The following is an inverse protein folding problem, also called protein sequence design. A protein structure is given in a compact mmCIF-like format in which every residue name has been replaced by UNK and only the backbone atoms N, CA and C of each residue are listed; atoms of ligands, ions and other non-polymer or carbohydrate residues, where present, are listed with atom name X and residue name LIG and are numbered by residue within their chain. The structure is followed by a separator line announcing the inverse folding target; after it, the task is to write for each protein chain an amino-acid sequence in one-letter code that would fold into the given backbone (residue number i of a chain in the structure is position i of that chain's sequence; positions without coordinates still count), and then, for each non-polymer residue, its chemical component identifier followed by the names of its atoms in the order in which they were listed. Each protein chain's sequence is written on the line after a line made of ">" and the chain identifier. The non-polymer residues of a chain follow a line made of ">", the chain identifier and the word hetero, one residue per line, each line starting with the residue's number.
data_IF_501466518268
#
_entry.id   IF_501466518268
#
_cell.length_a   1.000
_cell.length_b   1.000
_cell.length_c   1.000
_cell.angle_alpha   90.00
_cell.angle_beta   90.00
_cell.angle_gamma   90.00
#
_symmetry.space_group_name_H-M   'P 1'
#
loop_
_entity.id
_entity.type
_entity.pdbx_description
1 polymer ?
#
# COMPACT_ATOMS: atom_id res chain seq x y z
N UNK A 1 -1.10 -25.47 -21.17
CA UNK A 1 -1.16 -26.49 -19.72
C UNK A 1 -1.12 -25.51 -18.66
N UNK A 2 -1.46 -25.52 -17.18
CA UNK A 2 -0.68 -25.09 -16.19
C UNK A 2 -1.45 -26.08 -15.15
N UNK A 3 -0.27 -26.11 -14.60
CA UNK A 3 -0.71 -26.94 -13.17
C UNK A 3 -1.18 -26.71 -12.11
N UNK A 4 -2.66 -27.06 -11.78
CA UNK A 4 -3.14 -26.63 -10.37
C UNK A 4 -2.92 -28.18 -9.79
N UNK A 5 -1.96 -27.34 -8.17
CA UNK A 5 -2.29 -28.76 -7.40
C UNK A 5 -3.01 -29.18 -6.63
N UNK A 6 -3.38 -30.70 -6.47
CA UNK A 6 -4.28 -31.26 -6.14
C UNK A 6 -5.00 -30.74 -5.04
N UNK A 7 -3.92 -30.43 -4.17
CA UNK A 7 -4.84 -29.77 -2.96
C UNK A 7 -5.14 -28.69 -2.77
N UNK A 8 -5.40 -28.22 -4.05
CA UNK A 8 -6.16 -26.65 -4.27
C UNK A 8 -7.61 -26.75 -4.91
N UNK A 9 -7.70 -28.22 -5.59
CA UNK A 9 -8.65 -28.31 -6.50
C UNK A 9 -9.70 -28.26 -5.79
N UNK A 10 -10.93 -27.55 -5.78
CA UNK A 10 -12.12 -27.58 -4.72
C UNK A 10 -12.73 -28.99 -4.70
N UNK A 11 -13.52 -29.57 -3.52
CA UNK A 11 -13.72 -30.43 -3.39
C UNK A 11 -14.98 -30.53 -4.33
N UNK A 12 -15.35 -31.57 -4.82
CA UNK A 12 -16.64 -32.37 -5.85
C UNK A 12 -16.31 -31.65 -7.56
N UNK A 13 -15.10 -30.75 -7.96
CA UNK A 13 -14.77 -30.62 -8.90
C UNK A 13 -14.14 -31.16 -9.75
N UNK A 14 -14.95 -31.35 -11.23
CA UNK A 14 -14.89 -32.16 -12.56
C UNK A 14 -13.98 -32.02 -13.63
N UNK A 15 -13.79 -32.64 -14.44
CA UNK A 15 -13.23 -32.62 -15.85
C UNK A 15 -14.42 -31.39 -16.06
N UNK A 16 -13.90 -30.23 -16.98
CA UNK A 16 -14.59 -29.42 -17.85
C UNK A 16 -15.25 -28.43 -17.18
N UNK A 17 -15.16 -28.08 -15.92
CA UNK A 17 -15.53 -27.44 -14.59
C UNK A 17 -14.49 -26.06 -14.94
N UNK A 18 -14.78 -24.55 -15.04
CA UNK A 18 -14.23 -23.56 -15.10
C UNK A 18 -13.90 -23.08 -13.82
N UNK A 19 -12.54 -23.49 -13.26
CA UNK A 19 -11.99 -22.14 -11.72
C UNK A 19 -11.11 -20.77 -12.28
N UNK A 20 -11.43 -19.96 -11.22
CA UNK A 20 -10.79 -19.07 -11.41
C UNK A 20 -9.42 -18.99 -10.28
N UNK A 21 -8.45 -18.96 -10.89
CA UNK A 21 -7.07 -19.58 -10.52
C UNK A 21 -5.99 -17.94 -10.68
N UNK A 22 -5.08 -17.95 -10.10
CA UNK A 22 -3.84 -16.78 -9.58
C UNK A 22 -2.81 -17.95 -10.60
N UNK A 23 -2.19 -17.21 -11.45
CA UNK A 23 -0.86 -17.64 -12.14
C UNK A 23 0.47 -16.85 -11.52
N UNK A 24 1.43 -18.09 -11.16
CA UNK A 24 3.04 -17.55 -10.54
C UNK A 24 3.47 -18.62 -10.81
N UNK A 25 4.69 -18.02 -10.60
CA UNK A 25 5.77 -18.74 -10.40
C UNK A 25 6.45 -19.59 -9.15
N UNK A 26 6.30 -21.10 -9.14
CA UNK A 26 6.56 -21.40 -7.97
C UNK A 26 8.48 -21.75 -7.63
N UNK A 27 8.78 -22.28 -6.62
CA UNK A 27 10.23 -22.31 -5.88
C UNK A 27 11.02 -22.93 -7.38
N UNK A 28 10.49 -23.70 -8.61
CA UNK A 28 11.52 -24.17 -9.54
C UNK A 28 11.43 -23.42 -10.97
N UNK A 29 10.54 -21.91 -10.69
CA UNK A 29 10.50 -21.28 -11.56
C UNK A 29 9.20 -22.19 -12.52
N UNK A 30 9.07 -22.52 -12.13
CA UNK A 30 7.22 -23.19 -13.27
C UNK A 30 6.49 -22.46 -13.25
N UNK A 31 5.25 -22.38 -14.20
CA UNK A 31 4.58 -21.74 -14.44
C UNK A 31 3.32 -22.31 -13.47
N UNK A 32 2.96 -22.20 -12.44
CA UNK A 32 1.19 -22.87 -11.74
C UNK A 32 0.55 -21.79 -11.41
N UNK A 33 -0.79 -22.26 -10.91
CA UNK A 33 -1.83 -22.19 -10.75
C UNK A 33 -2.37 -22.30 -9.26
N UNK A 34 -2.95 -21.42 -8.36
CA UNK A 34 -3.79 -21.40 -7.15
C UNK A 34 -5.10 -21.07 -7.29
N UNK A 35 -6.21 -21.45 -6.46
CA UNK A 35 -6.97 -21.03 -6.19
C UNK A 35 -7.39 -19.84 -4.92
N UNK A 36 -5.77 -19.99 -4.40
CA UNK A 36 -6.07 -18.89 -3.21
C UNK A 36 -5.70 -17.35 -3.87
N UNK A 37 -7.15 -16.54 -3.38
CA UNK A 37 -6.61 -15.14 -3.74
C UNK A 37 -5.57 -14.45 -3.23
N UNK A 38 -4.19 -14.24 -3.22
CA UNK A 38 -2.86 -13.33 -3.48
C UNK A 38 -4.21 -11.94 -2.18
N UNK A 39 -3.01 -11.58 -1.52
CA UNK A 39 -3.22 -10.30 -0.68
C UNK A 39 -3.11 -8.64 -1.28
N UNK A 40 -2.43 -9.43 -2.90
CA UNK A 40 -2.27 -8.62 -3.54
C UNK A 40 -1.98 -8.91 -5.10
N UNK A 41 -2.35 -8.20 -6.20
CA UNK A 41 -2.47 -8.22 -7.29
C UNK A 41 -1.85 -7.29 -8.25
N UNK A 42 -1.79 -7.36 -9.82
CA UNK A 42 -1.20 -6.61 -10.44
C UNK A 42 -2.16 -5.04 -10.49
N UNK A 43 -1.42 -4.05 -10.50
CA UNK A 43 -2.61 -3.19 -10.78
C UNK A 43 -2.79 -2.30 -8.87
N UNK A 44 -2.76 -3.13 -8.05
CA UNK A 44 -3.01 -2.76 -6.55
C UNK A 44 -1.84 -2.51 -5.74
N UNK A 45 -1.95 -2.14 -4.78
CA UNK A 45 -1.12 -1.74 -3.98
C UNK A 45 -1.64 -2.32 -2.43
N UNK A 46 -0.99 -3.20 -1.93
CA UNK A 46 -1.09 -3.83 -0.41
C UNK A 46 -0.86 -3.62 0.51
N UNK A 47 -0.69 -3.55 1.90
CA UNK A 47 0.37 -4.03 3.17
C UNK A 47 0.64 -5.44 3.17
N UNK A 48 1.62 -5.36 3.14
CA UNK A 48 2.30 -6.86 3.44
C UNK A 48 3.46 -6.85 4.60
N UNK A 49 3.66 -7.96 5.26
CA UNK A 49 4.37 -8.23 6.19
C UNK A 49 5.69 -8.73 5.72
N UNK A 50 7.06 -8.32 5.95
CA UNK A 50 8.00 -9.22 5.84
C UNK A 50 8.35 -9.86 6.40
N UNK A 51 8.51 -11.30 6.08
CA UNK A 51 8.51 -13.04 6.86
C UNK A 51 10.26 -12.47 7.07
N UNK A 52 10.93 -12.61 6.14
CA UNK A 52 12.53 -12.58 6.12
C UNK A 52 13.23 -11.52 5.55
N UNK A 53 14.32 -11.17 5.67
CA UNK A 53 15.03 -10.23 5.19
C UNK A 53 16.83 -11.35 4.68
N UNK A 54 16.63 -11.74 3.59
CA UNK A 54 17.66 -12.66 2.71
C UNK A 54 18.94 -11.78 1.83
N UNK A 55 19.41 -12.59 1.34
CA UNK A 55 20.82 -11.66 0.47
C UNK A 55 20.27 -11.15 -0.85
N UNK A 56 19.38 -11.41 -1.35
CA UNK A 56 18.65 -10.45 -2.74
C UNK A 56 17.83 -9.35 -2.25
N UNK A 57 17.36 -9.62 -0.78
CA UNK A 57 16.11 -8.65 -0.65
C UNK A 57 14.95 -9.31 0.47
N UNK A 58 14.04 -8.86 1.22
CA UNK A 58 12.98 -9.08 1.89
C UNK A 58 11.98 -10.13 0.78
N UNK A 59 11.58 -10.86 2.15
CA UNK A 59 10.34 -11.88 1.39
C UNK A 59 8.75 -11.25 2.15
N UNK A 60 8.28 -11.28 1.20
CA UNK A 60 6.74 -10.63 1.94
C UNK A 60 5.60 -11.82 1.95
N UNK A 61 4.53 -11.75 3.17
CA UNK A 61 3.53 -12.22 2.89
C UNK A 61 2.62 -11.96 2.10
N UNK A 62 2.20 -12.76 1.15
CA UNK A 62 1.24 -12.03 0.20
C UNK A 62 0.13 -13.21 0.02
N UNK A 63 0.01 -14.31 1.12
CA UNK A 63 -0.90 -15.58 1.47
C UNK A 63 -0.91 -16.52 -0.01
N UNK A 64 0.39 -16.84 -0.18
CA UNK A 64 0.55 -17.75 -1.37
C UNK A 64 1.42 -18.54 -0.49
N UNK A 65 1.92 -20.12 -0.98
CA UNK A 65 2.61 -21.05 -0.44
C UNK A 65 4.17 -20.35 -0.27
N UNK A 66 4.47 -19.53 -1.32
CA UNK A 66 5.57 -19.14 -2.35
C UNK A 66 6.08 -17.49 -1.56
N UNK A 67 6.67 -16.52 -0.96
CA UNK A 67 6.78 -15.69 -0.62
C UNK A 67 7.46 -14.88 -1.75
N UNK A 68 6.63 -13.48 -1.84
CA UNK A 68 6.51 -12.57 -2.91
C UNK A 68 8.14 -11.84 -2.15
N UNK A 69 9.19 -12.06 -3.63
CA UNK A 69 10.65 -11.37 -3.24
C UNK A 69 10.06 -9.67 -3.44
N UNK A 70 10.90 -8.97 -2.76
CA UNK A 70 11.22 -7.95 -2.96
C UNK A 70 12.35 -7.35 -3.19
N UNK A 71 13.21 -7.56 -3.57
CA UNK A 71 14.45 -6.96 -4.02
C UNK A 71 15.14 -5.79 -3.45
N UNK A 72 16.08 -5.57 -2.95
CA UNK A 72 16.66 -4.47 -2.35
C UNK A 72 16.67 -3.19 -3.33
N UNK A 73 16.99 -3.30 -4.74
CA UNK A 73 16.40 -2.34 -5.36
C UNK A 73 15.22 -1.43 -5.37
N UNK A 74 14.45 -2.27 -4.99
CA UNK A 74 12.70 -1.68 -5.23
C UNK A 74 12.19 -1.38 -3.74
N UNK A 75 13.56 -1.40 -2.59
CA UNK A 75 13.20 -0.58 -1.32
C UNK A 75 13.18 0.94 -0.93
N UNK A 76 12.64 1.58 -0.91
CA UNK A 76 12.69 2.82 -0.65
C UNK A 76 12.97 3.09 0.81
N UNK A 77 13.46 2.00 1.33
CA UNK A 77 14.27 1.98 2.95
C UNK A 77 14.58 0.92 3.39
N UNK A 78 15.45 0.40 4.07
CA UNK A 78 15.76 -1.06 5.13
C UNK A 78 14.48 -1.35 5.94
N UNK A 79 14.39 -2.65 5.61
CA UNK A 79 13.15 -3.09 6.21
C UNK A 79 13.96 -4.05 6.93
N UNK A 80 12.94 -4.84 7.97
CA UNK A 80 13.08 -5.76 8.73
C UNK A 80 12.17 -6.70 9.50
N UNK A 81 12.39 -7.98 9.61
CA UNK A 81 11.76 -8.73 9.56
C UNK A 81 10.62 -8.72 10.80
N UNK A 82 9.16 -8.85 10.18
CA UNK A 82 7.99 -8.59 10.76
C UNK A 82 7.44 -7.30 10.79
N UNK A 83 8.09 -6.45 9.79
CA UNK A 83 7.62 -4.49 9.84
C UNK A 83 6.67 -5.17 8.52
N UNK A 84 5.26 -4.35 8.09
CA UNK A 84 4.57 -4.10 7.59
C UNK A 84 5.18 -2.64 5.88
N UNK A 85 5.26 -3.45 5.22
CA UNK A 85 5.13 -2.49 4.07
C UNK A 85 3.88 -2.50 3.12
N UNK A 86 4.22 -1.22 2.96
CA UNK A 86 3.53 -1.00 0.99
C UNK A 86 3.87 -1.31 -0.05
N UNK A 87 3.13 -1.99 -0.79
CA UNK A 87 4.29 -2.66 -1.78
C UNK A 87 2.99 -2.96 -2.66
N UNK A 88 3.66 -2.83 -4.56
CA UNK A 88 2.80 -3.27 -5.63
C UNK A 88 3.49 -4.20 -5.85
N UNK A 89 2.95 -5.07 -7.09
CA UNK A 89 3.33 -5.94 -7.84
C UNK A 89 4.37 -5.24 -8.77
N UNK A 90 5.41 -6.16 -9.33
CA UNK A 90 5.62 -5.79 -11.09
C UNK A 90 6.20 -6.84 -11.55
N UNK A 91 6.59 -7.04 -12.82
CA UNK A 91 6.59 -8.13 -13.19
C UNK A 91 8.78 -7.94 -14.02
N UNK A 92 9.57 -8.21 -13.26
CA UNK A 92 10.87 -8.54 -13.06
C UNK A 92 11.26 -9.06 -14.48
N UNK A 93 12.55 -8.56 -14.63
CA UNK A 93 13.13 -9.13 -16.28
C UNK A 93 13.10 -10.13 -16.55
N UNK A 94 13.23 -11.14 -15.56
CA UNK A 94 13.13 -12.57 -16.11
C UNK A 94 11.54 -13.27 -16.04
N UNK A 95 10.43 -12.77 -16.16
CA UNK A 95 9.16 -12.70 -15.60
C UNK A 95 8.53 -12.95 -14.58
N UNK A 96 9.29 -12.30 -13.47
CA UNK A 96 8.63 -13.52 -12.26
C UNK A 96 8.46 -12.20 -11.79
N UNK A 97 6.53 -12.36 -10.68
CA UNK A 97 6.60 -11.51 -10.07
C UNK A 97 7.08 -11.03 -8.63
N UNK A 98 7.40 -9.90 -8.81
CA UNK A 98 8.47 -8.84 -7.20
C UNK A 98 7.60 -8.01 -6.72
N UNK A 99 7.63 -7.90 -5.88
CA UNK A 99 7.56 -6.75 -5.22
C UNK A 99 8.19 -5.19 -5.41
N UNK A 100 7.82 -4.32 -5.65
CA UNK A 100 8.01 -3.05 -5.33
C UNK A 100 7.75 -2.04 -3.88
N UNK A 101 8.31 -0.90 -3.29
CA UNK A 101 7.83 -0.18 -2.40
C UNK A 101 7.77 0.95 -3.28
N UNK A 102 7.96 1.70 -4.10
CA UNK A 102 7.99 2.53 -5.16
C UNK A 102 6.30 2.39 -5.44
N UNK A 103 5.47 2.72 -4.87
CA UNK A 103 4.05 2.15 -4.86
C UNK A 103 3.03 3.57 -5.54
N UNK A 104 4.12 4.82 -5.89
CA UNK A 104 3.52 6.04 -6.55
C UNK A 104 2.79 5.60 -7.90
N UNK A 105 3.39 5.36 -8.64
CA UNK A 105 2.71 4.82 -9.73
C UNK A 105 1.80 4.00 -9.86
N UNK A 106 1.57 3.05 -8.96
CA UNK A 106 0.38 1.89 -8.51
C UNK A 106 -0.80 2.30 -7.74
N UNK A 107 -0.82 3.85 -7.31
CA UNK A 107 -2.09 4.40 -6.64
C UNK A 107 -3.47 5.08 -7.87
N UNK A 108 -4.14 4.62 -7.42
CA UNK A 108 -5.23 5.33 -7.84
C UNK A 108 -5.55 6.81 -7.62
N UNK A 109 -6.40 7.29 -9.03
CA UNK A 109 -6.57 8.62 -8.58
C UNK A 109 -7.95 9.18 -8.91
N UNK A 110 -8.86 7.71 -9.30
CA UNK A 110 -10.03 8.24 -9.42
C UNK A 110 -11.11 7.70 -7.88
N UNK A 111 -10.44 8.37 -6.65
CA UNK A 111 -10.89 8.34 -5.37
C UNK A 111 -12.21 8.83 -5.19
N UNK A 112 -13.16 8.75 -4.37
CA UNK A 112 -14.56 8.94 -4.07
C UNK A 112 -14.75 10.04 -3.44
N UNK A 113 -13.44 10.36 -3.03
CA UNK A 113 -13.58 11.33 -1.60
C UNK A 113 -13.38 13.27 -2.32
N UNK A 114 -14.07 13.82 -1.44
CA UNK A 114 -14.18 15.31 -2.26
C UNK A 114 -13.78 16.11 -0.90
N UNK A 115 -13.23 17.46 -1.26
CA UNK A 115 -13.03 18.65 -0.28
C UNK A 115 -13.71 18.47 0.97
N UNK A 116 -12.79 18.22 2.20
CA UNK A 116 -13.04 18.32 3.57
C UNK A 116 -13.74 16.94 4.01
N UNK A 117 -13.52 16.16 3.05
CA UNK A 117 -13.96 14.71 3.57
C UNK A 117 -12.68 14.04 4.40
N UNK A 118 -12.84 13.71 5.46
CA UNK A 118 -11.73 13.27 6.67
C UNK A 118 -11.48 11.40 5.54
N UNK A 119 -10.18 11.47 5.82
CA UNK A 119 -9.18 10.36 5.41
C UNK A 119 -8.43 9.61 6.00
N UNK A 120 -8.23 8.19 5.94
CA UNK A 120 -7.02 7.57 6.82
C UNK A 120 -6.16 7.47 5.61
N UNK A 121 -4.73 7.42 5.47
CA UNK A 121 -3.96 6.81 4.94
C UNK A 121 -2.71 6.52 5.82
N UNK A 122 -1.49 5.99 4.39
CA UNK A 122 -0.18 5.51 5.47
C UNK A 122 0.59 6.35 4.49
N UNK A 123 1.94 6.89 4.97
CA UNK A 123 3.00 7.53 4.56
C UNK A 123 3.60 6.15 4.08
N UNK A 124 4.50 6.95 2.86
CA UNK A 124 5.23 5.79 2.28
C UNK A 124 6.29 6.78 2.17
N UNK A 125 6.25 7.68 1.66
CA UNK A 125 7.32 8.81 0.74
C UNK A 125 7.61 10.19 1.72
N UNK A 126 8.54 10.93 2.25
CA UNK A 126 8.71 12.00 2.99
C UNK A 126 9.90 12.80 1.92
N UNK A 127 9.31 13.40 1.14
CA UNK A 127 9.90 14.68 0.08
C UNK A 127 10.46 15.67 0.49
N UNK A 128 11.79 16.82 0.94
CA UNK A 128 12.09 17.60 1.47
C UNK A 128 11.57 18.92 0.44
N UNK A 129 11.19 18.37 -0.99
CA UNK A 129 10.68 19.51 -1.54
C UNK A 129 8.72 19.63 -1.87
N UNK A 130 8.35 18.72 -1.23
CA UNK A 130 7.10 19.08 -1.74
C UNK A 130 6.16 18.54 -0.31
N UNK A 131 6.85 17.34 0.22
CA UNK A 131 5.93 17.05 1.46
C UNK A 131 6.08 15.38 1.88
N UNK A 132 4.77 15.24 2.59
CA UNK A 132 4.82 13.44 2.76
C UNK A 132 3.55 12.77 1.46
N UNK A 133 4.11 12.08 1.17
CA UNK A 133 3.03 11.52 -0.04
C UNK A 133 2.49 10.36 0.92
N UNK A 134 0.90 10.10 0.92
CA UNK A 134 -0.11 9.11 1.41
C UNK A 134 -0.71 8.33 0.32
N UNK A 135 -0.63 7.40 0.78
CA UNK A 135 -1.89 6.28 0.29
C UNK A 135 -2.98 6.00 1.39
N UNK A 136 -3.71 6.82 0.83
CA UNK A 136 -5.29 6.82 1.01
C UNK A 136 -5.75 5.74 0.85
N UNK A 137 -6.38 5.09 2.09
CA UNK A 137 -6.88 3.88 2.19
C UNK A 137 -6.03 2.46 1.51
N UNK A 138 -4.60 2.72 1.45
CA UNK A 138 -3.90 2.42 0.65
C UNK A 138 -3.62 2.24 -0.82
N UNK A 139 -4.44 2.69 -1.39
CA UNK A 139 -5.31 2.64 -2.44
C UNK A 139 -4.76 4.31 -3.46
N UNK A 140 -5.70 5.05 -3.14
CA UNK A 140 -5.84 6.18 -4.01
C UNK A 140 -4.08 7.70 -3.75
N UNK A 141 -3.90 8.19 -3.88
CA UNK A 141 -2.63 9.09 -4.58
C UNK A 141 -3.12 10.75 -3.50
N UNK A 142 -2.37 10.40 -2.15
CA UNK A 142 -2.77 11.89 -1.57
C UNK A 142 -0.98 12.25 -0.86
N UNK A 143 -1.06 13.90 -0.72
CA UNK A 143 0.25 14.13 -0.61
C UNK A 143 -0.47 15.37 0.48
N UNK A 144 0.09 15.17 1.86
CA UNK A 144 0.89 16.34 2.43
C UNK A 144 1.23 17.28 2.34
N UNK A 145 1.14 18.71 1.68
CA UNK A 145 1.69 19.48 1.36
C UNK A 145 3.07 20.09 2.09
N UNK A 146 4.47 20.29 2.25
CA UNK A 146 5.34 20.69 3.07
C UNK A 146 5.18 21.55 4.08
N UNK A 147 4.36 22.83 3.67
CA UNK A 147 3.53 23.80 4.30
C UNK A 147 2.89 23.26 5.50
N UNK A 148 2.77 22.27 5.51
CA UNK A 148 1.31 21.35 6.88
C UNK A 148 2.31 20.43 7.59
N UNK A 149 3.46 20.41 7.23
CA UNK A 149 4.54 19.39 7.91
C UNK A 149 5.25 20.29 8.88
N UNK A 150 5.08 21.61 9.27
CA UNK A 150 5.46 22.29 10.15
C UNK A 150 4.80 22.47 11.65
N UNK A 151 5.83 22.23 12.64
CA UNK A 151 4.85 22.03 13.73
C UNK A 151 5.14 20.89 14.76
N UNK A 152 4.30 20.30 15.62
CA UNK A 152 4.91 19.29 16.47
C UNK A 152 4.55 17.56 16.12
N UNK A 153 3.96 17.92 15.08
CA UNK A 153 3.84 16.62 14.71
C UNK A 153 4.91 16.02 13.50
N UNK A 154 5.92 15.22 14.35
CA UNK A 154 6.89 14.45 13.30
C UNK A 154 6.12 13.49 13.13
N UNK A 155 6.09 13.35 11.47
CA UNK A 155 5.71 12.24 10.64
C UNK A 155 6.81 11.59 10.15
N UNK A 156 5.99 10.14 9.93
CA UNK A 156 7.81 8.79 9.78
C UNK A 156 6.98 7.87 8.57
N UNK A 157 7.93 7.87 7.57
CA UNK A 157 7.46 6.41 6.33
C UNK A 157 6.85 5.25 7.90
N UNK A 158 5.70 4.83 7.02
CA UNK A 158 5.24 3.49 7.74
C UNK A 158 4.00 4.17 8.29
N UNK A 159 4.24 5.62 9.19
CA UNK A 159 3.00 5.93 9.69
C UNK A 159 1.63 5.86 9.14
N UNK A 160 0.27 5.35 9.76
CA UNK A 160 -0.49 5.83 9.32
C UNK A 160 -1.33 7.12 9.97
N UNK A 161 -1.58 7.85 9.26
CA UNK A 161 -2.52 9.44 9.38
C UNK A 161 -3.95 9.12 9.15
N UNK A 162 -4.26 9.74 9.35
CA UNK A 162 -5.57 10.60 9.37
C UNK A 162 -5.78 12.02 9.12
N UNK A 163 -6.16 12.77 8.10
CA UNK A 163 -6.32 13.88 7.81
C UNK A 163 -7.69 14.10 6.63
N UNK A 164 -7.86 15.55 6.34
CA UNK A 164 -8.47 15.88 5.42
C UNK A 164 -8.51 16.22 4.02
N UNK A 165 -8.85 16.49 3.47
CA UNK A 165 -8.75 16.04 2.22
C UNK A 165 -9.23 18.18 1.82
N UNK A 166 -8.08 18.64 1.32
CA UNK A 166 -8.14 20.07 1.56
C UNK A 166 -8.47 20.51 -0.21
N UNK A 167 -8.32 19.61 -1.10
CA UNK A 167 -8.62 20.07 -2.90
C UNK A 167 -7.81 18.62 -3.28
N UNK A 168 -9.20 18.18 -4.30
CA UNK A 168 -8.75 17.17 -5.30
C UNK A 168 -8.33 18.22 -6.37
N UNK A 169 -7.41 17.23 -7.22
CA UNK A 169 -6.70 17.90 -8.52
C UNK A 169 -7.33 17.77 -8.95
N UNK A 170 -6.94 17.86 -10.39
CA UNK A 170 -7.52 17.80 -11.95
C UNK A 170 -7.48 16.24 -12.35
N UNK A 171 -6.36 15.85 -11.57
CA UNK A 171 -5.38 14.71 -12.07
C UNK A 171 -6.27 13.75 -11.34
N UNK A 172 -7.00 14.23 -10.09
CA UNK A 172 -7.62 13.28 -9.05
C UNK A 172 -6.77 12.99 -7.98
N UNK A 173 -5.79 12.82 -8.17
CA UNK A 173 -4.85 13.00 -6.62
C UNK A 173 -5.55 13.95 -5.57
N UNK A 174 -5.17 13.77 -4.16
CA UNK A 174 -5.89 14.47 -2.92
C UNK A 174 -4.80 15.20 -2.65
N UNK A 175 -4.81 16.40 -1.97
CA UNK A 175 -4.44 17.27 -1.33
C UNK A 175 -4.81 17.22 0.09
N UNK A 176 -4.13 17.17 0.88
CA UNK A 176 -4.38 16.51 2.59
C UNK A 176 -3.52 17.56 3.62
N UNK A 177 -4.54 17.58 4.81
CA UNK A 177 -4.12 18.21 5.83
C UNK A 177 -4.11 17.59 6.85
N UNK A 178 -3.10 17.52 7.67
CA UNK A 178 -3.35 17.02 9.29
C UNK A 178 -3.58 17.87 10.24
N UNK A 179 -3.98 19.24 9.98
CA UNK A 179 -4.53 20.29 10.48
C UNK A 179 -6.29 20.53 10.70
N UNK A 180 -6.34 20.88 12.00
CA UNK A 180 -7.75 20.55 12.18
C UNK A 180 -8.36 22.23 11.57
N UNK A 181 -9.57 22.36 11.07
CA UNK A 181 -9.78 23.78 10.78
C UNK A 181 -9.72 24.88 11.25
N UNK A 182 -8.93 26.25 11.51
CA UNK A 182 -8.71 26.65 12.35
C UNK A 182 -10.23 27.43 13.24
N UNK A 183 -11.20 27.38 12.69
CA UNK A 183 -12.52 28.01 13.42
C UNK A 183 -12.92 26.32 14.49
N UNK A 184 -12.56 25.21 14.25
CA UNK A 184 -12.49 24.20 15.58
C UNK A 184 -11.28 24.44 16.19
N UNK A 185 -10.40 24.75 15.50
CA UNK A 185 -9.39 24.55 17.10
C UNK A 185 -9.67 26.09 17.77
N UNK A 186 -10.05 27.05 17.23
CA UNK A 186 -10.54 28.70 18.02
C UNK A 186 -11.78 27.93 18.91
N UNK A 187 -12.65 27.15 18.90
CA UNK A 187 -14.14 26.73 19.19
C UNK A 187 -13.23 25.38 20.81
N UNK A 188 -12.68 24.68 20.28
CA UNK A 188 -11.78 23.47 21.11
C UNK A 188 -10.88 24.67 22.23
N UNK A 189 -10.13 25.71 21.64
CA UNK A 189 -8.98 26.41 22.77
C UNK A 189 -10.15 27.62 23.48
N UNK A 190 -11.11 27.66 23.14
CA UNK A 190 -12.12 28.64 23.72
C UNK A 190 -12.95 27.92 24.88
N UNK A 191 -12.85 26.40 24.52
CA UNK A 191 -13.67 25.38 25.97
C UNK A 191 -12.94 25.20 26.75
N UNK A 192 -11.50 24.98 26.45
CA UNK A 192 -10.49 24.54 27.60
C UNK A 192 -10.33 26.33 28.35
N UNK A 193 -10.78 26.89 27.98
CA UNK A 193 -10.39 28.59 28.68
C UNK A 193 -11.84 28.17 29.73
N UNK A 194 -12.75 28.25 29.01
CA UNK A 194 -14.20 27.78 30.23
C UNK A 194 -14.21 26.78 31.46
N UNK A 195 -12.99 25.68 30.82
CA UNK A 195 -12.73 24.59 31.94
C UNK A 195 -11.77 24.98 33.06
N UNK A 196 -11.16 25.97 32.96
CA UNK A 196 -9.97 26.69 33.97
C UNK A 196 -10.60 27.25 34.85
#
# INVERSE_FOLDING_TARGET
>A
KVLLPAKQVPEGAKVGDELEVFLYRDSSDRLISTTRTPKLCMGQVALLTVVQVGKVGAFLDWGLEKDLLLPFKQQTRKVKTGEQVLAALYIDKSGRLCATMNVYEHLRTDSPYKKDDKVTGRIYEISKNFGAFVAVDNCFSGLIPKKELFGDTELRIGDQVTARVVKVLEDGKLTLSVREKAYLQIQKDAEKIERL
#
